data_IF_822364317001
#
_entry.id   IF_822364317001
#
_cell.length_a   1.000
_cell.length_b   1.000
_cell.length_c   1.000
_cell.angle_alpha   90.00
_cell.angle_beta   90.00
_cell.angle_gamma   90.00
#
_symmetry.space_group_name_H-M   'P 1'
#
loop_
_entity.id
_entity.type
_entity.pdbx_description
1 polymer ?
#
# COMPACT_ATOMS: atom_id res chain seq x y z
N UNK A 1 55.58 -76.30 -24.33
CA UNK A 1 54.87 -74.88 -23.40
C UNK A 1 54.37 -74.47 -24.31
N UNK A 2 53.10 -74.70 -24.20
CA UNK A 2 51.90 -74.23 -22.94
C UNK A 2 51.97 -72.14 -23.65
N UNK A 3 50.88 -71.24 -24.06
CA UNK A 3 49.38 -71.90 -24.12
C UNK A 3 48.81 -70.51 -23.91
N UNK A 4 48.16 -70.36 -25.35
CA UNK A 4 46.95 -69.04 -24.31
C UNK A 4 46.15 -69.51 -25.48
N UNK A 5 45.03 -70.01 -25.48
CA UNK A 5 43.93 -69.97 -26.59
C UNK A 5 42.87 -68.41 -25.87
N UNK A 6 42.39 -67.77 -26.95
CA UNK A 6 41.52 -66.60 -26.88
C UNK A 6 40.04 -67.25 -27.05
N UNK A 7 39.53 -67.22 -25.54
CA UNK A 7 38.01 -67.30 -25.71
C UNK A 7 37.54 -66.21 -26.21
N UNK A 8 37.27 -66.36 -27.52
CA UNK A 8 36.29 -65.76 -28.64
C UNK A 8 34.82 -65.57 -27.49
N UNK A 9 34.08 -65.30 -27.05
CA UNK A 9 33.03 -64.94 -26.35
C UNK A 9 31.86 -64.78 -27.48
N UNK A 10 31.25 -66.07 -28.07
CA UNK A 10 29.97 -66.21 -28.63
C UNK A 10 29.06 -64.86 -28.31
N UNK A 11 28.91 -64.14 -28.37
CA UNK A 11 27.63 -62.87 -28.23
C UNK A 11 26.34 -63.62 -29.40
N UNK A 12 25.46 -64.20 -28.72
CA UNK A 12 24.45 -64.58 -29.51
C UNK A 12 24.12 -63.91 -30.53
N UNK A 13 23.97 -63.53 -31.48
CA UNK A 13 23.40 -63.25 -33.12
C UNK A 13 22.03 -64.01 -32.78
N UNK A 14 20.95 -63.37 -32.07
CA UNK A 14 19.91 -63.47 -31.94
C UNK A 14 19.12 -62.24 -32.94
N UNK A 15 18.71 -62.42 -33.87
CA UNK A 15 18.27 -61.51 -35.15
C UNK A 15 16.50 -60.91 -34.28
N UNK A 16 16.57 -59.68 -34.04
CA UNK A 16 15.52 -59.15 -33.80
C UNK A 16 14.00 -59.61 -34.53
N UNK A 17 13.02 -60.56 -33.81
CA UNK A 17 11.42 -60.56 -34.31
C UNK A 17 10.41 -59.27 -34.58
N UNK A 18 9.87 -59.21 -35.61
CA UNK A 18 8.51 -58.17 -35.76
C UNK A 18 8.22 -57.82 -34.30
N UNK A 19 7.55 -58.94 -33.89
CA UNK A 19 6.59 -59.18 -32.63
C UNK A 19 7.61 -58.46 -31.16
N UNK A 20 8.55 -58.86 -31.11
CA UNK A 20 9.03 -58.27 -30.22
C UNK A 20 9.19 -56.54 -30.08
N UNK A 21 9.46 -55.76 -31.50
CA UNK A 21 9.46 -54.66 -31.74
C UNK A 21 8.46 -53.68 -31.11
N UNK A 22 6.96 -54.85 -31.86
CA UNK A 22 5.54 -54.25 -31.94
C UNK A 22 5.32 -54.40 -30.22
N UNK A 23 5.78 -55.25 -29.44
CA UNK A 23 5.65 -55.35 -28.06
C UNK A 23 6.11 -53.98 -27.26
N UNK A 24 7.42 -53.83 -27.59
CA UNK A 24 8.01 -53.02 -27.08
C UNK A 24 7.45 -51.19 -27.60
N UNK A 25 6.99 -50.93 -28.63
CA UNK A 25 6.48 -50.04 -28.74
C UNK A 25 5.04 -49.73 -27.93
N UNK A 26 4.55 -50.81 -27.84
CA UNK A 26 2.73 -50.79 -27.46
C UNK A 26 2.94 -50.30 -25.88
N UNK A 27 4.37 -51.08 -24.99
CA UNK A 27 4.76 -50.82 -23.79
C UNK A 27 5.17 -49.48 -23.64
N UNK A 28 6.01 -48.78 -24.27
CA UNK A 28 6.36 -47.44 -24.65
C UNK A 28 5.06 -46.33 -24.50
N UNK A 29 4.20 -46.62 -25.12
CA UNK A 29 2.80 -46.17 -25.52
C UNK A 29 2.23 -45.88 -24.08
N UNK A 30 1.83 -47.41 -23.58
CA UNK A 30 1.09 -47.00 -22.52
C UNK A 30 2.23 -46.27 -20.99
N UNK A 31 3.33 -46.34 -21.03
CA UNK A 31 4.53 -46.01 -20.05
C UNK A 31 4.52 -44.16 -20.83
N UNK A 32 4.56 -43.71 -21.65
CA UNK A 32 4.29 -42.50 -22.03
C UNK A 32 2.47 -41.98 -21.76
N UNK A 33 1.87 -42.67 -22.43
CA UNK A 33 0.14 -42.39 -21.75
C UNK A 33 -0.23 -42.04 -19.86
N UNK A 34 1.04 -43.12 -19.39
CA UNK A 34 0.39 -43.02 -17.42
C UNK A 34 1.06 -41.70 -17.23
N UNK A 35 2.72 -41.49 -17.75
CA UNK A 35 3.36 -40.20 -17.10
C UNK A 35 2.20 -39.13 -17.88
N UNK A 36 1.83 -38.73 -19.19
CA UNK A 36 1.09 -37.55 -19.24
C UNK A 36 -0.11 -37.72 -18.29
N UNK A 37 -0.84 -38.68 -17.71
CA UNK A 37 -1.93 -38.68 -17.02
C UNK A 37 -1.37 -37.80 -15.87
N UNK A 38 -0.06 -38.43 -15.24
CA UNK A 38 0.09 -37.62 -13.98
C UNK A 38 1.01 -36.19 -14.06
N UNK A 39 1.31 -36.23 -15.62
CA UNK A 39 1.57 -34.86 -15.87
C UNK A 39 0.17 -33.63 -15.84
N UNK A 40 -0.71 -34.17 -15.91
CA UNK A 40 -1.80 -33.56 -16.28
C UNK A 40 -2.39 -33.19 -14.84
N UNK A 41 -2.64 -34.33 -13.94
CA UNK A 41 -3.29 -34.85 -12.67
C UNK A 41 -2.75 -33.69 -11.76
N UNK A 42 -1.30 -33.40 -11.90
CA UNK A 42 -0.33 -32.50 -11.06
C UNK A 42 -0.91 -31.10 -11.75
N UNK A 43 -0.78 -30.59 -12.84
CA UNK A 43 -1.42 -29.59 -12.86
C UNK A 43 -2.82 -28.93 -12.73
N UNK A 44 -3.81 -29.75 -12.32
CA UNK A 44 -4.97 -29.56 -11.63
C UNK A 44 -5.38 -29.34 -10.77
N UNK A 45 -4.05 -30.10 -9.70
CA UNK A 45 -4.18 -30.21 -7.90
C UNK A 45 -3.00 -28.97 -6.98
N UNK A 46 -2.09 -28.51 -8.27
CA UNK A 46 -1.13 -27.13 -7.92
C UNK A 46 -2.03 -26.24 -8.07
N UNK A 47 -3.24 -25.74 -9.35
CA UNK A 47 -3.76 -24.45 -9.88
C UNK A 47 -4.87 -23.92 -8.59
N UNK A 48 -5.45 -25.12 -8.02
CA UNK A 48 -7.09 -24.93 -7.47
C UNK A 48 -6.63 -24.40 -5.58
N UNK A 49 -5.08 -24.45 -5.33
CA UNK A 49 -4.38 -24.22 -3.94
C UNK A 49 -3.73 -22.75 -4.07
N UNK A 50 -3.11 -22.71 -5.13
CA UNK A 50 -2.51 -21.51 -5.25
C UNK A 50 -3.14 -20.20 -5.44
N UNK A 51 -4.84 -20.03 -5.48
CA UNK A 51 -5.91 -19.20 -6.11
C UNK A 51 -5.77 -18.38 -4.33
N UNK A 52 -6.58 -19.37 -3.49
CA UNK A 52 -6.41 -19.14 -2.13
C UNK A 52 -5.22 -18.99 -1.54
N UNK A 53 -4.64 -19.15 -1.34
CA UNK A 53 -2.94 -18.57 -1.01
C UNK A 53 -2.48 -17.10 -1.69
N UNK A 54 -2.73 -16.77 -2.80
CA UNK A 54 -1.79 -15.34 -3.49
C UNK A 54 -2.97 -14.65 -2.75
N UNK A 55 -4.34 -15.00 -2.63
CA UNK A 55 -5.62 -13.60 -2.13
C UNK A 55 -5.17 -13.49 -0.69
N UNK A 56 -4.60 -14.53 -0.10
CA UNK A 56 -4.47 -14.21 1.73
C UNK A 56 -3.52 -13.60 1.62
N UNK A 57 -1.89 -14.11 0.98
CA UNK A 57 -0.93 -12.90 0.86
C UNK A 57 -1.41 -11.62 0.55
N UNK A 58 -1.92 -11.45 -0.86
CA UNK A 58 -2.00 -10.17 -1.06
C UNK A 58 -2.88 -9.56 -0.07
N UNK A 59 -3.47 -9.97 1.20
CA UNK A 59 -4.90 -9.40 1.56
C UNK A 59 -3.85 -8.85 2.58
N UNK A 60 -3.38 -9.90 3.41
CA UNK A 60 -2.30 -9.49 4.29
C UNK A 60 -0.99 -8.48 3.92
N UNK A 61 -0.90 -8.21 2.91
CA UNK A 61 0.12 -7.08 2.23
C UNK A 61 -0.76 -5.74 2.50
N UNK A 62 -1.62 -6.01 1.90
CA UNK A 62 -2.74 -4.51 2.01
C UNK A 62 -2.88 -3.78 3.26
N UNK A 63 -3.31 -5.07 4.24
CA UNK A 63 -3.35 -4.71 5.69
C UNK A 63 -2.12 -4.31 6.02
N UNK A 64 -0.89 -4.50 6.18
CA UNK A 64 0.07 -4.24 6.84
C UNK A 64 0.72 -2.56 6.05
N UNK A 65 0.08 -2.70 5.12
CA UNK A 65 0.40 -1.14 4.30
C UNK A 65 -0.40 -0.34 4.71
N UNK A 66 -1.91 -0.37 4.86
CA UNK A 66 -2.93 0.21 5.32
C UNK A 66 -2.36 0.42 7.11
N UNK A 67 -2.02 -0.76 7.95
CA UNK A 67 -1.55 -0.36 9.37
C UNK A 67 -0.57 0.59 9.72
N UNK A 68 0.50 0.70 8.65
CA UNK A 68 1.50 1.89 8.42
C UNK A 68 1.08 3.03 8.49
N UNK A 69 0.22 3.00 7.53
CA UNK A 69 -0.02 4.39 7.04
C UNK A 69 -1.14 5.08 8.42
N UNK A 70 -2.08 4.04 8.72
CA UNK A 70 -2.72 4.32 10.15
C UNK A 70 -1.82 5.24 11.46
N UNK A 71 -0.81 4.35 11.22
CA UNK A 71 -0.02 4.70 12.26
C UNK A 71 1.17 6.16 11.97
N UNK A 72 1.06 6.13 10.89
CA UNK A 72 1.75 7.57 10.29
C UNK A 72 0.82 8.43 10.20
N UNK A 73 -0.36 8.76 10.32
CA UNK A 73 -1.80 9.32 10.68
C UNK A 73 -1.44 9.73 11.85
N UNK A 74 -1.19 8.73 12.71
CA UNK A 74 -1.25 8.84 14.37
C UNK A 74 -0.13 8.89 14.80
N UNK A 75 0.55 9.90 14.17
CA UNK A 75 2.25 10.69 15.05
C UNK A 75 1.64 11.52 15.78
N UNK A 76 2.79 11.28 16.78
CA UNK A 76 2.60 12.80 17.67
C UNK A 76 2.05 13.82 17.15
N UNK A 77 0.80 14.15 18.04
CA UNK A 77 -0.11 15.97 17.06
C UNK A 77 -1.00 14.98 15.85
N UNK A 78 -1.30 13.75 16.29
CA UNK A 78 -1.98 13.05 14.83
C UNK A 78 -2.98 13.50 14.13
N UNK A 79 -3.18 13.42 13.23
CA UNK A 79 -4.22 13.59 11.94
C UNK A 79 -5.67 12.51 12.81
N UNK A 80 -5.34 11.46 13.57
CA UNK A 80 -6.57 10.64 13.90
C UNK A 80 -7.03 11.06 15.17
N UNK A 81 -8.11 11.55 14.82
CA UNK A 81 -9.28 11.95 15.93
C UNK A 81 -10.32 11.15 16.37
N UNK A 82 -10.47 9.60 15.84
CA UNK A 82 -10.85 8.55 16.81
C UNK A 82 -11.35 7.53 15.70
N UNK A 83 -11.05 6.26 16.18
CA UNK A 83 -11.16 4.65 15.96
C UNK A 83 -12.34 3.99 16.90
N UNK A 84 -13.63 3.70 15.83
CA UNK A 84 -14.58 2.78 16.60
C UNK A 84 -14.77 1.78 15.29
N UNK A 85 -15.70 0.81 15.75
CA UNK A 85 -16.01 -0.47 15.59
C UNK A 85 -16.37 -0.53 13.73
N UNK A 86 -17.12 0.76 13.53
CA UNK A 86 -17.18 0.92 11.83
C UNK A 86 -16.37 2.16 11.29
N UNK A 87 -16.11 3.32 11.92
CA UNK A 87 -15.61 4.25 11.61
C UNK A 87 -14.29 4.62 12.36
N UNK A 88 -13.60 5.57 11.38
CA UNK A 88 -12.22 5.86 11.93
C UNK A 88 -12.56 7.49 10.87
N UNK A 89 -12.66 8.47 12.27
CA UNK A 89 -12.14 10.10 12.07
C UNK A 89 -10.94 10.29 11.26
N UNK A 90 -10.36 10.72 10.31
CA UNK A 90 -9.21 11.04 10.34
C UNK A 90 -9.52 13.14 9.72
N UNK A 91 -8.65 13.85 10.43
CA UNK A 91 -8.43 15.42 10.48
C UNK A 91 -7.75 15.32 8.81
N UNK A 92 -7.99 16.67 8.12
CA UNK A 92 -7.12 16.90 7.00
C UNK A 92 -6.64 18.23 6.58
N UNK A 93 -6.50 18.53 6.27
CA UNK A 93 -5.83 19.93 6.12
C UNK A 93 -6.38 20.68 4.71
N UNK A 94 -8.14 21.33 5.16
CA UNK A 94 -8.91 21.63 3.94
C UNK A 94 -7.80 23.12 3.29
N UNK A 95 -7.59 23.87 4.00
CA UNK A 95 -7.54 25.05 4.08
C UNK A 95 -5.86 25.39 4.49
N UNK A 96 -5.18 26.43 3.50
CA UNK A 96 -4.09 27.02 4.34
C UNK A 96 -4.04 28.57 4.35
N UNK A 97 -3.80 29.66 4.56
CA UNK A 97 -3.38 31.00 4.73
C UNK A 97 -2.26 31.65 5.48
N UNK A 98 -1.67 32.91 5.20
CA UNK A 98 -1.25 33.77 6.04
C UNK A 98 -1.80 34.60 6.65
N UNK A 99 -1.39 34.78 8.09
CA UNK A 99 -2.24 35.89 8.95
C UNK A 99 -1.31 36.88 8.54
N UNK A 100 -2.61 37.70 8.54
CA UNK A 100 -1.97 39.22 7.82
C UNK A 100 -2.72 40.57 8.75
N UNK A 101 -3.84 39.78 9.55
CA UNK A 101 -4.75 41.39 10.46
C UNK A 101 -5.22 39.96 11.61
N UNK A 102 -5.15 40.87 12.77
CA UNK A 102 -5.56 40.32 14.06
C UNK A 102 -6.53 41.37 14.42
N UNK A 103 -7.98 41.05 14.84
CA UNK A 103 -9.16 41.58 15.75
C UNK A 103 -8.73 41.96 16.86
N UNK A 104 -8.75 43.04 17.17
CA UNK A 104 -8.38 43.79 18.60
C UNK A 104 -9.09 43.01 20.18
N UNK A 105 -10.41 42.70 19.82
CA UNK A 105 -11.18 42.19 21.22
C UNK A 105 -11.93 41.05 21.06
N UNK A 106 -11.60 40.21 19.81
CA UNK A 106 -12.35 39.07 19.58
C UNK A 106 -11.17 37.95 18.65
N UNK A 107 -11.50 36.65 19.23
CA UNK A 107 -10.42 36.15 18.56
C UNK A 107 -10.59 35.51 16.87
N UNK A 108 -10.69 37.01 15.90
CA UNK A 108 -10.80 36.85 14.67
C UNK A 108 -9.43 37.00 13.89
N UNK A 109 -9.07 36.16 13.11
CA UNK A 109 -7.53 36.20 12.25
C UNK A 109 -8.46 36.72 10.45
N UNK A 110 -7.90 37.98 10.32
CA UNK A 110 -7.70 37.76 8.67
C UNK A 110 -6.65 36.97 8.31
N UNK A 111 -6.95 36.15 6.93
CA UNK A 111 -6.28 35.51 6.58
C UNK A 111 -6.10 35.64 4.93
N UNK A 112 -5.06 35.91 4.27
CA UNK A 112 -4.57 35.85 3.18
C UNK A 112 -4.87 34.37 2.67
N UNK A 113 -5.56 33.26 1.74
CA UNK A 113 -5.83 31.91 1.24
C UNK A 113 -4.86 32.09 0.00
N UNK A 114 -3.81 30.87 0.54
CA UNK A 114 -2.68 30.74 0.00
C UNK A 114 -2.90 29.11 -0.69
N UNK A 115 -4.23 28.32 -0.31
CA UNK A 115 -4.43 27.34 -0.97
C UNK A 115 -5.42 26.61 0.02
N UNK A 116 -6.64 25.85 -0.86
CA UNK A 116 -7.87 25.13 -0.46
C UNK A 116 -9.07 26.09 -0.09
N UNK A 117 -9.98 25.71 0.59
CA UNK A 117 -11.19 26.17 1.08
C UNK A 117 -11.92 24.79 2.16
N UNK A 118 -11.85 25.85 3.30
CA UNK A 118 -13.02 25.15 4.20
C UNK A 118 -14.33 25.34 4.53
N UNK A 119 -14.90 24.56 4.83
CA UNK A 119 -16.39 25.12 5.67
C UNK A 119 -16.62 25.16 7.20
N UNK A 120 -16.76 26.18 8.07
CA UNK A 120 -16.38 25.96 9.27
C UNK A 120 -17.50 25.25 10.00
N UNK A 121 -17.08 24.21 10.73
CA UNK A 121 -17.87 23.29 11.17
C UNK A 121 -17.63 23.44 12.81
N UNK A 122 -18.45 22.60 13.58
CA UNK A 122 -18.00 22.69 15.17
C UNK A 122 -16.81 22.03 15.75
N UNK A 123 -16.43 20.67 14.88
CA UNK A 123 -15.59 19.98 14.80
C UNK A 123 -13.72 20.49 14.20
N UNK A 124 -14.12 21.27 13.71
CA UNK A 124 -13.07 22.21 12.96
C UNK A 124 -11.95 22.68 13.70
N UNK A 125 -10.56 22.77 13.65
CA UNK A 125 -9.35 23.17 13.78
C UNK A 125 -8.49 23.61 13.18
N UNK A 126 -8.13 25.02 13.84
CA UNK A 126 -6.99 25.80 12.61
C UNK A 126 -5.59 25.83 13.85
N UNK A 127 -4.63 25.47 12.81
CA UNK A 127 -3.51 26.18 13.62
C UNK A 127 -2.34 27.01 12.86
N UNK A 128 -2.19 28.10 13.87
CA UNK A 128 -1.54 28.84 13.76
C UNK A 128 -0.22 28.99 14.20
N UNK A 129 1.10 29.18 13.47
CA UNK A 129 1.93 29.48 13.93
C UNK A 129 2.37 31.02 13.97
N UNK A 130 2.65 30.98 15.19
CA UNK A 130 3.78 32.61 15.46
C UNK A 130 5.19 32.66 15.81
N UNK A 131 5.75 33.11 14.55
CA UNK A 131 7.53 33.64 14.99
C UNK A 131 7.49 34.10 15.85
N UNK A 132 8.46 34.61 16.64
CA UNK A 132 9.01 35.09 17.83
C UNK A 132 7.66 35.37 19.21
N UNK A 133 7.20 34.88 19.74
CA UNK A 133 6.12 34.51 20.48
C UNK A 133 6.73 34.71 22.08
N UNK A 134 6.08 35.71 22.75
CA UNK A 134 6.74 36.53 24.23
C UNK A 134 6.48 35.53 25.30
N UNK A 135 7.58 34.05 25.48
CA UNK A 135 7.22 33.52 26.39
C UNK A 135 7.34 31.66 26.43
N UNK A 136 7.61 31.29 24.91
CA UNK A 136 7.74 30.36 25.45
C UNK A 136 9.28 29.43 24.24
N UNK A 137 9.99 30.17 24.12
CA UNK A 137 10.76 29.99 23.22
C UNK A 137 10.62 30.59 21.75
N UNK A 138 11.49 31.04 20.83
CA UNK A 138 11.62 31.90 19.94
C UNK A 138 10.07 31.58 18.85
N UNK A 139 9.91 30.52 18.37
CA UNK A 139 8.48 30.10 17.33
C UNK A 139 7.72 29.28 18.08
N UNK A 140 6.06 29.13 17.91
CA UNK A 140 5.78 28.71 18.64
C UNK A 140 3.96 27.92 17.52
N UNK A 141 3.42 27.07 17.24
CA UNK A 141 2.40 26.57 16.94
C UNK A 141 0.97 26.68 17.84
N UNK A 142 0.03 27.73 17.95
CA UNK A 142 -1.23 27.46 18.50
C UNK A 142 -1.94 27.11 17.93
N UNK A 143 -2.90 25.67 18.73
CA UNK A 143 -4.24 25.33 18.06
C UNK A 143 -5.20 25.80 18.71
N UNK A 144 -6.67 26.17 17.62
CA UNK A 144 -7.64 26.36 18.31
C UNK A 144 -8.96 25.81 17.44
N UNK A 145 -9.80 25.89 17.68
CA UNK A 145 -10.89 25.48 17.17
C UNK A 145 -11.36 26.88 16.37
N UNK A 146 -11.99 26.64 15.31
CA UNK A 146 -12.69 27.43 14.19
C UNK A 146 -14.18 27.53 14.77
N UNK A 147 -14.70 28.63 14.88
CA UNK A 147 -16.06 29.26 15.17
C UNK A 147 -16.95 29.44 13.83
N UNK A 148 -16.13 29.99 12.84
CA UNK A 148 -16.57 30.32 11.38
C UNK A 148 -15.75 31.03 10.84
N UNK A 149 -16.02 30.79 9.33
CA UNK A 149 -15.79 31.68 8.16
C UNK A 149 -16.46 32.98 8.09
N UNK A 150 -16.04 33.96 7.99
CA UNK A 150 -16.46 35.54 7.69
C UNK A 150 -16.08 36.02 5.99
N UNK A 151 -16.76 36.83 5.71
CA UNK A 151 -16.37 37.78 4.70
C UNK A 151 -15.01 39.21 5.68
N UNK A 152 -14.22 39.22 4.82
CA UNK A 152 -13.11 39.91 5.52
C UNK A 152 -13.87 41.36 5.97
N UNK A 153 -14.69 42.25 5.49
CA UNK A 153 -15.33 43.25 5.81
C UNK A 153 -16.43 43.26 6.75
N UNK A 154 -17.18 41.70 7.04
CA UNK A 154 -17.84 41.57 7.95
C UNK A 154 -17.48 41.09 9.22
N UNK A 155 -16.33 40.63 8.84
CA UNK A 155 -15.38 40.26 10.29
C UNK A 155 -14.51 41.10 10.91
N UNK A 156 -14.48 42.50 10.44
CA UNK A 156 -13.85 43.67 11.28
C UNK A 156 -12.56 43.71 11.35
N UNK A 157 -12.06 42.46 10.76
CA UNK A 157 -10.20 42.46 10.21
C UNK A 157 -10.38 42.92 8.90
N UNK A 158 -8.86 43.92 9.33
CA UNK A 158 -8.30 44.49 7.56
C UNK A 158 -8.05 43.50 6.15
N UNK A 159 -9.30 43.66 5.23
CA UNK A 159 -8.75 43.12 4.19
C UNK A 159 -7.41 42.69 3.51
N UNK A 160 -6.93 41.90 3.51
CA UNK A 160 -4.84 41.85 3.25
C UNK A 160 -5.24 41.39 1.83
N UNK A 161 -4.62 42.64 1.28
CA UNK A 161 -4.05 41.92 -0.38
C UNK A 161 -2.72 41.94 -0.12
N UNK A 162 -2.36 40.53 -0.58
CA UNK A 162 -0.65 40.09 -0.27
C UNK A 162 -0.04 40.96 -1.85
N UNK A 163 0.74 41.47 -0.69
CA UNK A 163 1.49 42.65 -1.76
C UNK A 163 2.68 42.21 -2.78
N UNK A 164 3.12 40.27 -2.40
CA UNK A 164 3.53 39.53 -3.49
C UNK A 164 5.34 40.42 -3.39
N UNK A 165 5.97 40.02 -2.06
CA UNK A 165 7.33 40.39 -2.56
C UNK A 165 7.95 38.88 -3.05
N UNK A 166 8.21 38.41 -3.98
CA UNK A 166 8.70 37.58 -4.91
C UNK A 166 10.16 37.40 -4.60
#
# INVERSE_FOLDING_TARGET
MQGREERKGRLSEGGFTIVEVLVYLFVAVLVVAGVYNLMIGQNRLYMKQRELQDVRTSLRAAANLLAFEFRQASAAGGDLDSINTYDIILRSVQGSGVVCGIHNSSARLGLYNTGGDFTATTDDSAMVFVAGSAGTGDDGWFVGGVAGKYDPSAGGVPDCQWSGVS
#
